data_IF_268123340732
#
_entry.id   IF_268123340732
#
_cell.length_a   1.000
_cell.length_b   1.000
_cell.length_c   1.000
_cell.angle_alpha   90.00
_cell.angle_beta   90.00
_cell.angle_gamma   90.00
#
_symmetry.space_group_name_H-M   'P 1'
#
loop_
_entity.id
_entity.type
_entity.pdbx_description
1 polymer ?
#
# COMPACT_ATOMS: atom_id res chain seq x y z
N UNK A 1 12.51 24.35 -11.84
CA UNK A 1 11.58 23.68 -12.23
C UNK A 1 10.92 22.42 -11.09
N UNK A 2 10.09 23.31 -10.19
CA UNK A 2 9.31 22.05 -9.07
C UNK A 2 8.44 21.36 -9.11
N UNK A 3 8.92 20.29 -9.59
CA UNK A 3 7.55 19.46 -10.25
C UNK A 3 6.56 19.10 -8.60
N UNK A 4 5.62 19.46 -9.10
CA UNK A 4 4.55 19.46 -8.15
C UNK A 4 4.54 18.00 -7.77
N UNK A 5 4.52 17.11 -6.99
CA UNK A 5 4.39 15.63 -6.98
C UNK A 5 3.24 15.29 -6.57
N UNK A 6 2.40 14.55 -7.66
CA UNK A 6 0.94 14.18 -7.60
C UNK A 6 1.03 13.70 -6.77
N UNK A 7 0.12 13.62 -6.28
CA UNK A 7 -0.53 13.51 -4.86
C UNK A 7 -2.16 12.82 -5.31
N UNK A 8 -2.60 11.64 -4.69
CA UNK A 8 -3.76 11.19 -4.61
C UNK A 8 -4.27 11.31 -3.45
N UNK A 9 -5.80 11.93 -2.76
CA UNK A 9 -6.47 11.28 -1.73
C UNK A 9 -7.04 10.30 -1.53
N UNK A 10 -6.40 9.53 -0.51
CA UNK A 10 -7.35 8.06 -0.45
C UNK A 10 -7.79 7.73 1.26
N UNK A 11 -9.23 8.17 1.50
CA UNK A 11 -10.21 7.95 2.57
C UNK A 11 -8.78 8.92 3.55
N UNK A 12 -8.88 10.18 3.34
CA UNK A 12 -8.78 11.46 4.02
C UNK A 12 -6.98 11.25 4.59
N UNK A 13 -6.55 10.11 3.83
CA UNK A 13 -4.78 9.78 3.80
C UNK A 13 -4.19 10.73 2.06
N UNK A 14 -3.08 11.32 2.58
CA UNK A 14 -2.47 11.96 1.28
C UNK A 14 -1.76 11.07 0.72
N UNK A 15 -1.09 10.39 -0.42
CA UNK A 15 -0.25 9.52 -0.84
C UNK A 15 0.07 9.96 -2.25
N UNK A 16 1.54 9.62 -2.35
CA UNK A 16 2.30 9.77 -3.44
C UNK A 16 1.77 9.21 -4.73
N UNK A 17 1.62 9.55 -5.99
CA UNK A 17 0.96 8.86 -7.10
C UNK A 17 2.22 8.78 -7.68
N UNK A 18 3.31 9.02 -7.25
CA UNK A 18 4.37 8.25 -7.91
C UNK A 18 5.33 7.94 -7.58
N UNK A 19 5.97 7.33 -6.31
CA UNK A 19 6.74 6.43 -5.52
C UNK A 19 5.36 6.16 -4.22
N UNK A 20 5.83 5.04 -3.42
CA UNK A 20 5.48 4.35 -2.46
C UNK A 20 5.59 5.82 -1.02
N UNK A 21 4.25 6.15 -0.23
CA UNK A 21 4.67 6.38 0.47
C UNK A 21 4.72 5.67 2.00
N UNK A 22 5.54 6.83 2.99
CA UNK A 22 5.50 6.20 4.26
C UNK A 22 4.29 7.05 4.97
N UNK A 23 3.24 6.01 5.96
CA UNK A 23 2.56 6.63 6.55
C UNK A 23 2.61 6.06 8.19
N UNK A 24 1.90 7.34 9.32
CA UNK A 24 2.36 6.56 10.28
C UNK A 24 1.16 5.62 10.40
N UNK A 25 1.72 4.05 11.18
CA UNK A 25 0.63 3.30 11.68
C UNK A 25 -0.97 3.52 11.83
N UNK A 26 -0.46 4.64 13.21
CA UNK A 26 -1.90 5.46 13.25
C UNK A 26 -2.37 6.20 12.33
N UNK A 27 -2.11 6.46 11.56
CA UNK A 27 -2.86 7.10 9.98
C UNK A 27 -3.63 6.23 9.56
N UNK A 28 -3.81 4.63 9.33
CA UNK A 28 -3.92 3.76 9.30
C UNK A 28 -5.86 3.21 10.30
N UNK A 29 -5.43 3.96 11.17
CA UNK A 29 -6.45 3.42 12.10
C UNK A 29 -7.92 2.76 11.71
N UNK A 30 -8.42 3.22 10.84
CA UNK A 30 -9.91 2.91 10.37
C UNK A 30 -9.21 2.13 8.68
N UNK A 31 -8.35 1.48 8.82
CA UNK A 31 -8.06 0.74 7.40
C UNK A 31 -7.49 -0.92 7.90
N UNK A 32 -8.17 -1.40 7.07
CA UNK A 32 -7.15 -2.90 7.40
C UNK A 32 -6.20 -3.36 6.91
N UNK A 33 -5.22 -3.45 8.01
CA UNK A 33 -3.68 -4.12 7.88
C UNK A 33 -3.63 -5.13 7.79
N UNK A 34 -3.93 -6.49 6.14
CA UNK A 34 -3.40 -7.62 6.42
C UNK A 34 -1.59 -7.67 5.90
N UNK A 35 -1.51 -8.50 7.49
CA UNK A 35 0.31 -8.85 7.07
C UNK A 35 0.64 -9.79 6.50
N UNK A 36 1.56 -10.50 6.20
CA UNK A 36 2.35 -11.82 5.35
C UNK A 36 3.26 -12.03 6.09
N UNK A 37 3.75 -13.41 6.67
CA UNK A 37 4.79 -13.38 7.23
C UNK A 37 5.91 -13.35 5.48
N UNK A 38 5.96 -13.03 4.71
CA UNK A 38 7.05 -12.82 3.51
C UNK A 38 7.73 -11.42 3.88
N UNK A 39 9.12 -11.73 3.75
CA UNK A 39 9.85 -10.51 4.16
C UNK A 39 10.42 -9.62 2.32
N UNK A 40 10.22 -8.32 2.21
CA UNK A 40 11.10 -7.52 1.51
C UNK A 40 11.73 -6.47 2.07
N UNK A 41 12.82 -6.66 1.92
CA UNK A 41 14.30 -5.92 2.13
C UNK A 41 13.94 -6.01 3.80
N UNK A 42 14.15 -7.08 4.34
CA UNK A 42 14.05 -7.47 6.02
C UNK A 42 12.40 -7.01 6.66
N UNK A 43 11.88 -6.60 6.23
CA UNK A 43 10.48 -5.97 6.99
C UNK A 43 9.60 -6.75 6.03
N UNK A 44 8.54 -6.90 6.75
CA UNK A 44 7.15 -8.07 6.43
C UNK A 44 6.13 -6.95 5.64
N UNK A 45 5.94 -7.98 4.47
CA UNK A 45 5.27 -7.41 3.79
C UNK A 45 3.73 -7.25 4.22
N UNK A 46 2.82 -6.30 3.35
CA UNK A 46 1.50 -5.99 4.09
C UNK A 46 0.57 -5.40 2.76
N UNK A 47 -0.60 -5.78 3.18
CA UNK A 47 -1.56 -5.39 1.86
C UNK A 47 -2.42 -4.24 2.43
N UNK A 48 -3.28 -2.74 2.65
CA UNK A 48 -3.40 -2.29 2.83
C UNK A 48 -5.39 -2.10 2.40
N UNK A 49 -6.41 -1.85 3.18
CA UNK A 49 -7.55 -1.33 2.39
C UNK A 49 -8.03 -0.75 3.10
N UNK A 50 -8.61 0.48 2.43
CA UNK A 50 -9.19 1.65 2.96
C UNK A 50 -10.67 1.76 3.43
N UNK A 51 -11.19 2.23 3.61
CA UNK A 51 -12.60 2.00 4.56
C UNK A 51 -13.73 2.98 3.22
N UNK A 52 -13.18 2.36 1.93
CA UNK A 52 -13.96 2.80 1.07
C UNK A 52 -14.83 1.80 0.80
N UNK A 53 -15.95 1.79 -0.08
CA UNK A 53 -16.53 0.60 -0.33
C UNK A 53 -16.14 0.47 -2.34
N UNK A 54 -15.76 -0.95 -2.48
CA UNK A 54 -14.95 -1.42 -3.79
C UNK A 54 -13.90 -0.77 -4.29
N UNK A 55 -13.31 -0.02 -3.52
CA UNK A 55 -11.63 0.41 -3.43
C UNK A 55 -10.59 -0.65 -3.87
N UNK A 56 -10.32 -1.76 -3.16
CA UNK A 56 -9.23 -2.94 -3.50
C UNK A 56 -8.24 -2.59 -2.44
N UNK A 57 -7.82 -3.19 -2.57
CA UNK A 57 -6.13 -2.99 -1.73
C UNK A 57 -4.75 -2.66 -1.98
N UNK A 58 -4.00 -1.97 -1.71
CA UNK A 58 -3.07 -1.67 -1.48
C UNK A 58 -1.84 -2.37 -1.14
N UNK A 59 -0.80 -2.44 -1.99
CA UNK A 59 0.64 -2.87 -1.31
C UNK A 59 0.73 -2.30 -0.58
N UNK A 60 1.57 -2.98 1.13
CA UNK A 60 2.11 -2.40 2.04
C UNK A 60 3.51 -3.02 2.30
N UNK A 61 4.28 -2.30 3.14
CA UNK A 61 5.36 -3.07 4.14
C UNK A 61 5.31 -2.36 4.68
N UNK A 62 5.42 -3.05 6.45
CA UNK A 62 5.84 -2.43 7.79
C UNK A 62 7.32 -1.99 7.76
N UNK A 63 7.12 -0.80 8.27
CA UNK A 63 8.49 -0.22 8.74
C UNK A 63 9.05 -0.27 10.16
N UNK A 64 9.64 -1.19 10.42
CA UNK A 64 9.29 -0.68 12.24
C UNK A 64 8.06 -1.36 12.76
N UNK A 65 7.79 -0.59 13.67
CA UNK A 65 6.57 -0.63 14.57
C UNK A 65 5.22 0.58 14.49
N UNK A 66 6.04 1.80 14.02
CA UNK A 66 5.40 2.38 13.74
C UNK A 66 4.75 3.30 12.30
N UNK A 67 5.68 2.67 11.50
CA UNK A 67 5.59 3.41 10.21
C UNK A 67 4.87 2.18 8.87
N UNK A 68 3.90 2.43 8.21
CA UNK A 68 4.11 1.38 6.59
C UNK A 68 4.17 2.32 5.74
N UNK A 69 5.06 1.29 4.61
CA UNK A 69 5.38 2.05 3.33
C UNK A 69 4.39 1.74 2.58
N UNK A 70 3.10 2.26 2.50
CA UNK A 70 1.88 2.14 0.97
C UNK A 70 2.42 2.50 -0.36
N UNK A 71 2.31 1.27 -1.27
CA UNK A 71 2.56 1.52 -2.64
C UNK A 71 1.20 1.95 -3.74
N UNK A 72 0.52 3.44 -3.27
CA UNK A 72 -0.67 3.57 -3.94
C UNK A 72 -0.26 4.81 -5.62
N UNK A 73 0.88 4.50 -5.58
CA UNK A 73 1.46 4.85 -6.97
C UNK A 73 1.27 3.67 -7.55
N UNK A 74 0.68 3.21 -7.67
CA UNK A 74 0.61 2.11 -8.75
C UNK A 74 -1.06 2.08 -9.62
N UNK A 75 -1.60 2.24 -10.73
CA UNK A 75 -2.12 2.36 -11.50
C UNK A 75 -4.12 2.09 -10.88
N UNK A 76 -3.99 0.90 -10.59
CA UNK A 76 -4.81 0.50 -10.05
C UNK A 76 -4.60 -0.40 -8.40
N UNK A 77 -5.69 -0.42 -7.63
CA UNK A 77 -6.01 -1.36 -6.53
C UNK A 77 -6.00 -2.71 -7.14
N UNK A 78 -5.94 -3.50 -5.80
CA UNK A 78 -5.46 -4.97 -6.31
C UNK A 78 -6.93 -5.63 -5.42
N UNK A 79 -7.89 -6.58 -6.35
CA UNK A 79 -8.88 -7.21 -5.70
C UNK A 79 -8.68 -7.54 -4.29
N UNK A 80 -7.31 -8.13 -4.12
CA UNK A 80 -7.45 -9.31 -2.73
C UNK A 80 -6.10 -8.72 -2.40
N UNK A 81 -6.20 -9.29 -0.65
CA UNK A 81 -4.85 -8.69 -0.35
C UNK A 81 -3.62 -9.72 -0.77
N UNK A 82 -3.73 -11.25 -1.19
CA UNK A 82 -2.70 -11.74 -1.79
C UNK A 82 -2.28 -11.21 -3.37
N UNK A 83 -3.45 -10.64 -4.11
CA UNK A 83 -3.02 -10.51 -5.31
C UNK A 83 -1.95 -8.88 -4.96
N UNK A 84 -2.37 -8.12 -4.09
CA UNK A 84 -1.26 -6.92 -3.43
C UNK A 84 -0.48 -7.61 -3.18
N UNK A 85 0.19 -8.82 -2.04
CA UNK A 85 1.25 -9.34 -1.80
C UNK A 85 2.25 -9.60 -3.13
N UNK A 86 1.43 -10.46 -4.54
CA UNK A 86 2.15 -10.56 -5.71
C UNK A 86 2.55 -9.79 -6.35
N UNK A 87 2.58 -8.35 -6.20
CA UNK A 87 3.44 -7.59 -6.63
C UNK A 87 4.79 -7.49 -6.25
N UNK A 88 4.90 -8.06 -4.85
CA UNK A 88 6.50 -8.24 -4.47
C UNK A 88 7.00 -9.21 -4.49
N UNK A 89 6.29 -10.41 -4.84
CA UNK A 89 6.98 -11.46 -5.05
C UNK A 89 6.76 -12.00 -6.69
N UNK A 90 6.74 -10.99 -7.76
CA UNK A 90 6.41 -11.11 -8.78
C UNK A 90 5.73 -12.21 -9.59
N UNK A 91 4.48 -12.49 -8.60
CA UNK A 91 3.70 -13.50 -9.36
C UNK A 91 2.12 -12.45 -9.71
N UNK A 92 2.83 -11.97 -11.25
CA UNK A 92 1.69 -11.06 -11.74
C UNK A 92 0.94 -12.20 -12.54
N UNK A 93 -0.43 -12.87 -12.39
CA UNK A 93 -0.73 -13.56 -13.69
C UNK A 93 -0.74 -12.76 -14.56
N UNK A 94 -0.13 -13.48 -15.46
CA UNK A 94 -0.14 -13.13 -16.85
C UNK A 94 -1.65 -13.45 -16.79
N UNK A 95 -2.43 -13.20 -17.66
CA UNK A 95 -3.87 -12.93 -18.24
C UNK A 95 -3.56 -12.12 -19.85
#
# INVERSE_FOLDING_TARGET
>A
MTQEKATRLVANLTLSASQPTIVAREALFNWIVWQFPTLKNGNLCAAVHPPLPGYGWLPAVIKGEKNVQVFAHLDAPFESPETALDYFTGKTEES
#
